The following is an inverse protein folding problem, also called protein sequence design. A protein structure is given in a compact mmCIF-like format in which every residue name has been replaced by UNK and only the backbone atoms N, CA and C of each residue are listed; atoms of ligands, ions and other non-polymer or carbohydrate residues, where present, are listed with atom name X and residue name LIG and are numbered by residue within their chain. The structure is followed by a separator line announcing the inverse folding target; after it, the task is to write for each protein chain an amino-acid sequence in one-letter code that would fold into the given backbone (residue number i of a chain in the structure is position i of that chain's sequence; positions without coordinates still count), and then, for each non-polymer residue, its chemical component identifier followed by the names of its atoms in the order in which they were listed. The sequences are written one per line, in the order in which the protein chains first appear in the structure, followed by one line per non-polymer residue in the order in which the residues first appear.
data_IF_028944540664
#
_entry.id   IF_028944540664
#
_cell.length_a   1.000
_cell.length_b   1.000
_cell.length_c   1.000
_cell.angle_alpha   90.00
_cell.angle_beta   90.00
_cell.angle_gamma   90.00
#
_symmetry.space_group_name_H-M   'P 1'
#
loop_
_entity.id
_entity.type
_entity.pdbx_description
1 polymer ?
#
# COMPACT_ATOMS: atom_id res chain seq x y z
N UNK A 1 6.32 12.79 13.16
CA UNK A 1 6.66 12.63 12.06
C UNK A 1 7.73 11.12 11.63
N UNK A 2 6.96 10.75 11.07
CA UNK A 2 7.62 8.98 11.08
C UNK A 2 9.30 9.39 10.33
N UNK A 3 9.68 8.78 10.85
CA UNK A 3 11.54 8.92 10.30
C UNK A 3 11.72 6.95 9.29
N UNK A 4 12.46 7.08 8.59
CA UNK A 4 12.72 5.92 7.53
C UNK A 4 12.63 5.14 8.89
N UNK A 5 14.14 5.20 10.13
CA UNK A 5 14.25 4.22 10.93
C UNK A 5 13.59 3.56 11.97
N UNK A 6 12.18 4.31 11.64
CA UNK A 6 11.44 3.92 12.66
C UNK A 6 10.62 3.23 12.13
N UNK A 7 10.76 2.89 10.74
CA UNK A 7 9.98 1.51 10.03
C UNK A 7 10.95 0.26 10.03
N UNK A 8 10.42 -1.04 10.36
CA UNK A 8 10.85 -2.15 10.19
C UNK A 8 9.99 -2.82 8.99
N UNK A 9 10.96 -3.67 8.41
CA UNK A 9 10.72 -4.89 7.61
C UNK A 9 9.65 -5.87 8.12
N UNK A 10 8.92 -6.01 7.59
CA UNK A 10 7.51 -7.17 7.83
C UNK A 10 7.62 -8.06 6.92
N UNK A 11 6.76 -9.48 7.36
CA UNK A 11 6.66 -10.42 5.98
C UNK A 11 6.28 -10.12 5.05
N UNK A 12 6.63 -10.04 3.89
CA UNK A 12 5.48 -9.76 2.73
C UNK A 12 5.08 -11.18 2.32
N UNK A 13 5.05 -12.37 2.82
CA UNK A 13 3.89 -13.38 2.38
C UNK A 13 2.77 -13.21 3.98
N UNK A 14 1.84 -13.14 3.49
CA UNK A 14 0.40 -13.32 3.59
C UNK A 14 0.14 -14.04 3.16
N UNK A 15 -0.35 -14.87 4.37
CA UNK A 15 -1.25 -16.40 3.97
C UNK A 15 -2.44 -16.07 5.01
N UNK A 16 -3.65 -16.18 4.48
CA UNK A 16 -4.70 -16.54 5.30
C UNK A 16 -5.68 -17.78 4.68
N UNK A 17 -5.65 -18.57 5.84
CA UNK A 17 -6.85 -19.93 5.70
C UNK A 17 -8.07 -19.19 5.50
N UNK A 18 -8.81 -18.96 4.26
CA UNK A 18 -10.24 -18.55 4.29
C UNK A 18 -11.09 -20.25 4.37
N UNK A 19 -11.93 -19.86 5.30
CA UNK A 19 -13.18 -21.22 5.40
C UNK A 19 -14.71 -20.95 5.12
N UNK A 20 -14.67 -21.04 4.17
CA UNK A 20 -16.32 -21.10 3.40
C UNK A 20 -16.80 -22.51 3.07
N UNK A 21 -18.35 -22.28 4.11
CA UNK A 21 -18.73 -23.42 3.51
C UNK A 21 -18.34 -25.41 3.70
N UNK A 22 -17.00 -25.33 4.96
CA UNK A 22 -16.69 -26.27 5.09
C UNK A 22 -15.40 -26.75 4.37
N UNK A 23 -15.34 -26.33 3.40
CA UNK A 23 -14.02 -26.12 2.57
C UNK A 23 -12.96 -24.81 3.45
N UNK A 24 -11.71 -25.59 2.97
CA UNK A 24 -10.46 -24.56 4.06
C UNK A 24 -9.75 -24.14 2.75
N UNK A 25 -9.68 -22.95 2.16
CA UNK A 25 -8.76 -23.01 1.10
C UNK A 25 -7.50 -21.51 1.93
N UNK A 26 -6.17 -21.95 1.39
CA UNK A 26 -4.96 -20.95 1.76
C UNK A 26 -4.86 -20.22 0.71
N UNK A 27 -5.13 -19.20 0.61
CA UNK A 27 -4.69 -17.69 -0.14
C UNK A 27 -3.82 -17.09 0.40
N UNK A 28 -2.69 -17.29 -0.85
CA UNK A 28 -1.48 -16.50 -0.45
C UNK A 28 -1.63 -15.23 -1.41
N UNK A 29 -0.95 -14.51 -0.78
CA UNK A 29 -0.70 -12.80 -1.18
C UNK A 29 0.56 -12.32 -0.94
N UNK A 30 1.36 -12.35 -1.77
CA UNK A 30 2.99 -11.71 -1.17
C UNK A 30 2.83 -10.44 -2.40
N UNK A 31 2.85 -9.71 -1.01
CA UNK A 31 2.85 -8.12 -1.13
C UNK A 31 4.45 -7.42 -1.26
N UNK A 32 4.37 -6.34 -2.62
CA UNK A 32 5.64 -5.88 -2.60
C UNK A 32 6.43 -5.68 -1.72
N UNK A 33 5.73 -4.47 -1.01
CA UNK A 33 6.73 -4.00 0.24
C UNK A 33 5.49 -4.16 1.73
N UNK A 34 6.02 -4.50 2.84
CA UNK A 34 5.20 -4.51 3.56
C UNK A 34 6.28 -3.66 5.23
N UNK A 35 5.80 -2.75 5.21
CA UNK A 35 7.08 -2.03 6.21
C UNK A 35 5.95 -1.62 7.77
N UNK A 36 6.32 -2.52 9.11
CA UNK A 36 5.80 -2.08 10.58
C UNK A 36 6.38 -1.06 10.87
N UNK A 37 5.35 0.03 11.79
CA UNK A 37 6.38 1.22 12.51
C UNK A 37 6.54 0.64 14.00
N UNK A 38 7.13 1.47 14.93
CA UNK A 38 7.30 1.26 16.45
C UNK A 38 5.53 1.51 17.13
N UNK A 39 4.55 2.36 16.30
CA UNK A 39 3.68 2.87 16.59
C UNK A 39 2.32 1.11 15.73
N UNK A 40 3.39 0.54 15.56
CA UNK A 40 1.79 -0.66 15.18
C UNK A 40 0.93 -0.66 14.00
N UNK A 41 1.90 0.70 13.23
CA UNK A 41 0.60 0.83 12.21
C UNK A 41 1.52 -0.30 10.98
N UNK A 42 0.62 -1.10 9.96
CA UNK A 42 1.29 -1.57 8.88
C UNK A 42 1.15 -0.85 7.55
N UNK A 43 2.12 -0.53 7.09
CA UNK A 43 2.28 0.15 5.77
C UNK A 43 2.34 -0.77 4.29
N UNK A 44 1.87 -0.78 3.51
CA UNK A 44 1.60 -1.63 2.41
C UNK A 44 1.95 -0.58 1.35
N UNK A 45 3.26 -1.05 0.75
CA UNK A 45 3.66 -0.33 -0.23
C UNK A 45 3.07 -1.10 -1.60
N UNK A 46 2.44 -0.65 -2.29
CA UNK A 46 2.03 -1.08 -3.70
C UNK A 46 3.17 -0.70 -4.52
N UNK A 47 4.42 -1.52 -4.92
CA UNK A 47 4.97 -0.70 -6.07
C UNK A 47 4.38 -1.48 -7.44
N UNK A 48 4.36 -0.63 -8.21
CA UNK A 48 3.48 -1.47 -9.58
C UNK A 48 4.99 -1.62 -9.98
N UNK A 49 4.86 -2.89 -10.22
CA UNK A 49 6.21 -3.76 -10.88
C UNK A 49 5.89 -3.12 -12.44
N UNK A 50 7.17 -2.17 -12.94
CA UNK A 50 7.24 -1.62 -14.35
C UNK A 50 5.98 -1.80 -14.99
N UNK A 51 4.93 -0.89 -14.74
CA UNK A 51 3.70 -0.84 -15.62
C UNK A 51 3.15 0.68 -15.81
N UNK A 52 4.08 0.63 -17.23
CA UNK A 52 3.50 1.50 -18.10
C UNK A 52 1.86 1.55 -18.20
N UNK A 53 1.83 0.78 -17.35
CA UNK A 53 -0.19 0.46 -17.58
C UNK A 53 -1.11 0.59 -16.61
N UNK A 54 -2.11 1.44 -16.27
CA UNK A 54 -2.44 1.53 -15.17
C UNK A 54 -3.60 0.06 -14.67
N UNK A 55 -3.41 -0.16 -13.69
CA UNK A 55 -4.23 -1.53 -13.46
C UNK A 55 -5.46 -1.08 -13.01
N UNK A 56 -6.73 -1.09 -13.88
CA UNK A 56 -7.85 -0.83 -13.22
C UNK A 56 -8.66 -1.57 -12.19
N UNK A 57 -7.82 -2.79 -11.54
CA UNK A 57 -8.25 -3.12 -10.68
C UNK A 57 -7.86 -2.91 -9.55
N UNK A 58 -7.03 -1.43 -8.83
CA UNK A 58 -6.13 -1.95 -8.18
C UNK A 58 -6.76 -1.31 -6.77
N UNK A 59 -8.22 -0.90 -6.83
CA UNK A 59 -8.38 -0.43 -5.46
C UNK A 59 -8.94 -1.95 -4.74
N UNK A 60 -9.74 -3.04 -5.80
CA UNK A 60 -9.49 -4.27 -5.63
C UNK A 60 -8.52 -4.68 -4.80
N UNK A 61 -7.78 -5.15 -5.40
CA UNK A 61 -6.23 -5.39 -5.03
C UNK A 61 -5.60 -4.62 -3.54
N UNK A 62 -5.69 -3.34 -3.46
CA UNK A 62 -5.64 -2.97 -2.20
C UNK A 62 -6.19 -3.44 -1.03
N UNK A 63 -7.74 -3.15 -1.30
CA UNK A 63 -8.78 -3.82 -0.61
C UNK A 63 -8.45 -5.50 0.13
N UNK A 64 -8.20 -5.90 -0.83
CA UNK A 64 -7.84 -7.90 -0.54
C UNK A 64 -6.54 -7.94 0.07
N UNK A 65 -5.57 -7.10 0.04
CA UNK A 65 -4.28 -6.95 0.51
C UNK A 65 -4.21 -6.32 2.28
N UNK A 66 -5.20 -5.62 2.38
CA UNK A 66 -5.79 -5.04 3.51
C UNK A 66 -6.10 -6.34 4.39
N UNK A 67 -7.30 -6.93 3.75
CA UNK A 67 -7.95 -7.74 4.49
C UNK A 67 -7.31 -9.06 5.00
N UNK A 68 -6.17 -8.77 3.97
CA UNK A 68 -5.64 -10.32 4.88
C UNK A 68 -4.70 -9.94 5.56
N UNK A 69 -3.81 -8.60 5.85
CA UNK A 69 -2.89 -7.62 6.72
C UNK A 69 -4.19 -8.50 8.07
N UNK A 70 -4.87 -7.28 8.20
CA UNK A 70 -6.31 -7.48 9.21
C UNK A 70 -5.87 -9.13 9.94
N UNK A 71 -6.33 -9.77 8.82
CA UNK A 71 -6.67 -11.25 8.91
C UNK A 71 -5.66 -12.20 10.03
N UNK A 72 -4.06 -11.95 9.13
CA UNK A 72 -3.28 -12.89 10.08
C UNK A 72 -2.98 -11.79 11.22
N UNK A 73 -2.97 -10.26 11.68
CA UNK A 73 -2.91 -9.91 12.92
C UNK A 73 -4.40 -10.80 13.75
N UNK A 74 -5.45 -10.86 13.20
CA UNK A 74 -6.58 -11.44 13.57
C UNK A 74 -6.36 -12.70 14.37
N UNK A 75 -6.06 -13.53 13.71
CA UNK A 75 -5.36 -14.97 14.02
C UNK A 75 -4.15 -14.98 14.44
N UNK A 76 -2.78 -14.11 15.12
CA UNK A 76 -2.22 -14.39 16.04
C UNK A 76 -3.02 -13.66 17.76
N UNK A 77 -3.57 -12.99 17.40
CA UNK A 77 -4.04 -12.42 18.70
C UNK A 77 -4.97 -13.88 19.22
N UNK A 78 -5.84 -13.69 18.64
CA UNK A 78 -6.73 -15.05 18.48
C UNK A 78 -6.02 -16.43 19.14
N UNK A 79 -5.07 -16.70 18.48
CA UNK A 79 -3.79 -17.70 18.82
C UNK A 79 -3.69 -17.59 20.01
N UNK A 80 -3.00 -16.17 20.62
CA UNK A 80 -2.35 -15.75 21.71
C UNK A 80 -3.78 -15.88 22.91
N UNK A 81 -4.79 -15.37 22.92
CA UNK A 81 -5.59 -15.17 23.57
C UNK A 81 -6.30 -17.03 24.34
N UNK A 82 -6.52 -17.64 22.84
CA UNK A 82 -6.73 -18.98 23.28
C UNK A 82 -5.29 -19.77 23.91
N UNK A 83 -4.61 -19.26 23.45
CA UNK A 83 -3.82 -19.92 24.23
C UNK A 83 -3.33 -19.66 26.18
N UNK A 84 -3.51 -18.62 26.20
CA UNK A 84 -3.46 -17.71 27.67
C UNK A 84 -5.01 -17.99 28.16
N UNK A 85 -6.48 -18.49 27.84
CA UNK A 85 -7.29 -18.95 28.39
C UNK A 85 -8.28 -17.64 28.98
N UNK A 86 -7.82 -16.48 29.06
CA UNK A 86 -7.80 -14.94 29.51
C UNK A 86 -9.50 -14.38 28.61
N UNK A 87 -9.89 -15.22 28.65
CA UNK A 87 -11.70 -14.95 28.31
C UNK A 87 -12.82 -14.85 29.45
N UNK A 88 -13.20 -13.02 29.68
CA UNK A 88 -14.26 -12.73 29.98
C UNK A 88 -15.60 -13.31 29.66
N UNK A 89 -16.11 -13.17 28.63
CA UNK A 89 -17.25 -14.22 28.22
C UNK A 89 -17.73 -14.55 27.29
N UNK A 90 -18.44 -16.00 26.91
CA UNK A 90 -18.68 -16.50 25.71
C UNK A 90 -18.55 -16.07 24.45
N UNK A 91 -18.71 -14.65 23.97
CA UNK A 91 -18.72 -13.94 23.24
C UNK A 91 -17.13 -14.11 22.79
N UNK A 92 -16.40 -13.10 23.84
CA UNK A 92 -14.79 -13.32 23.24
C UNK A 92 -14.10 -15.01 23.41
N UNK A 93 -14.68 -15.70 23.58
CA UNK A 93 -14.74 -17.18 23.74
C UNK A 93 -14.85 -18.18 22.15
N UNK A 94 -15.84 -17.42 21.76
CA UNK A 94 -16.27 -17.84 20.45
C UNK A 94 -15.36 -17.10 19.13
N UNK A 95 -15.64 -15.67 19.55
CA UNK A 95 -14.82 -15.07 18.48
C UNK A 95 -13.40 -15.47 18.40
N UNK A 96 -12.69 -15.56 19.53
CA UNK A 96 -11.10 -15.46 20.29
C UNK A 96 -10.56 -14.36 20.14
N UNK A 97 -11.73 -13.07 20.42
CA UNK A 97 -11.11 -11.99 20.32
C UNK A 97 -11.86 -11.16 21.41
N UNK A 98 -10.90 -10.22 22.55
CA UNK A 98 -10.85 -9.54 23.50
C UNK A 98 -12.06 -8.25 23.34
N UNK A 99 -13.32 -8.12 24.12
CA UNK A 99 -13.84 -6.20 23.44
C UNK A 99 -12.72 -5.34 24.00
N UNK A 100 -11.39 -5.62 24.39
CA UNK A 100 -10.51 -4.73 24.18
C UNK A 100 -9.17 -4.91 23.15
N UNK A 101 -9.72 -6.32 22.82
CA UNK A 101 -8.54 -6.14 21.57
C UNK A 101 -8.62 -5.02 20.52
N UNK A 102 -7.77 -4.76 19.67
CA UNK A 102 -7.39 -3.74 18.43
C UNK A 102 -6.57 -4.49 17.71
N UNK A 103 -6.73 -4.22 16.13
CA UNK A 103 -6.54 -4.04 15.17
C UNK A 103 -5.37 -3.09 14.83
N UNK A 104 -3.96 -3.70 14.46
CA UNK A 104 -3.55 -2.15 13.66
C UNK A 104 -3.72 -1.75 12.33
N UNK A 105 -4.04 -0.40 12.06
CA UNK A 105 -4.47 0.34 10.98
C UNK A 105 -3.47 -0.53 9.87
N UNK A 106 -3.70 -0.32 8.78
CA UNK A 106 -3.13 -0.69 7.44
C UNK A 106 -2.93 0.51 6.56
N UNK A 107 -1.89 0.87 6.17
CA UNK A 107 -2.11 2.17 5.08
C UNK A 107 -1.34 1.42 4.05
N UNK A 108 -2.27 1.34 2.52
CA UNK A 108 -1.97 0.55 1.37
C UNK A 108 -1.60 1.88 0.88
N UNK A 109 -0.67 2.72 0.03
CA UNK A 109 0.38 3.40 -0.46
C UNK A 109 0.18 2.63 -2.47
N UNK A 110 -0.56 2.97 -3.34
CA UNK A 110 -0.39 3.08 -4.53
C UNK A 110 0.96 4.11 -5.34
N UNK A 111 2.25 3.76 -5.77
CA UNK A 111 2.97 4.67 -6.18
C UNK A 111 3.25 4.61 -7.62
N UNK A 112 1.91 4.99 -8.73
CA UNK A 112 2.40 5.61 -9.69
C UNK A 112 2.71 6.29 -10.55
N UNK A 113 4.33 5.40 -11.74
CA UNK A 113 5.15 6.03 -11.94
C UNK A 113 4.86 5.90 -13.68
N UNK A 114 3.64 5.80 -13.85
CA UNK A 114 3.45 5.99 -15.57
C UNK A 114 3.51 7.30 -16.07
N UNK A 115 3.91 7.33 -17.15
CA UNK A 115 4.02 8.46 -18.26
C UNK A 115 2.78 9.21 -18.46
N UNK A 116 1.79 8.28 -18.52
CA UNK A 116 0.40 9.00 -18.51
C UNK A 116 -0.16 9.33 -17.10
N UNK A 117 -1.43 10.25 -17.13
CA UNK A 117 -2.43 10.47 -16.08
C UNK A 117 -3.26 9.12 -15.27
N UNK A 118 -3.34 9.32 -14.47
CA UNK A 118 -3.86 7.59 -13.95
C UNK A 118 -5.56 8.18 -14.71
N UNK A 119 -6.35 7.37 -15.21
CA UNK A 119 -7.64 7.76 -15.61
C UNK A 119 -8.14 6.09 -14.65
N UNK A 120 -7.79 5.44 -14.31
CA UNK A 120 -8.29 3.82 -13.67
C UNK A 120 -9.34 4.76 -12.36
N UNK A 121 -9.99 3.40 -11.83
CA UNK A 121 -11.00 3.74 -10.44
C UNK A 121 -9.87 4.17 -9.38
N UNK A 122 -10.53 5.16 -8.36
CA UNK A 122 -9.56 5.64 -6.97
C UNK A 122 -10.38 4.74 -6.18
N UNK A 123 -11.91 4.23 -6.01
CA UNK A 123 -12.46 3.69 -4.94
C UNK A 123 -12.96 2.18 -5.66
N UNK A 124 -13.19 1.47 -4.76
CA UNK A 124 -14.39 0.19 -4.99
C UNK A 124 -15.42 0.88 -5.84
N UNK A 125 -16.34 1.63 -5.49
CA UNK A 125 -17.50 1.82 -5.98
C UNK A 125 -17.37 2.69 -7.33
N UNK A 126 -16.19 3.29 -7.44
CA UNK A 126 -15.85 3.71 -9.11
C UNK A 126 -15.99 2.33 -10.27
N UNK A 127 -15.61 1.08 -9.41
CA UNK A 127 -15.46 -0.48 -10.23
C UNK A 127 -17.00 -1.34 -10.19
N UNK A 128 -17.90 -0.48 -9.38
CA UNK A 128 -19.20 -1.16 -8.73
C UNK A 128 -20.41 -0.38 -10.35
N UNK A 129 -21.13 -1.30 -10.51
CA UNK A 129 -22.78 -0.31 -10.81
C UNK A 129 -23.35 -0.27 -9.57
N UNK A 130 -23.93 0.45 -9.34
CA UNK A 130 -24.86 0.47 -8.00
C UNK A 130 -26.13 1.71 -8.40
N UNK A 131 -27.02 0.47 -7.98
CA UNK A 131 -28.71 1.44 -8.45
C UNK A 131 -28.92 2.44 -7.02
N UNK A 132 -28.92 3.46 -7.62
CA UNK A 132 -29.00 4.61 -6.54
C UNK A 132 -29.90 4.27 -5.71
N UNK A 133 -30.89 3.51 -5.19
CA UNK A 133 -31.75 3.14 -4.48
C UNK A 133 -30.92 2.38 -3.33
N UNK A 134 -29.72 1.75 -3.10
CA UNK A 134 -29.02 0.68 -2.30
C UNK A 134 -27.27 1.21 -2.22
N UNK A 135 -27.02 2.74 -3.16
CA UNK A 135 -25.70 3.35 -2.97
C UNK A 135 -25.60 3.50 -1.13
N UNK A 136 -26.24 3.92 -0.50
CA UNK A 136 -26.09 3.98 0.93
C UNK A 136 -25.24 2.73 1.42
N UNK A 137 -25.96 1.68 1.43
CA UNK A 137 -25.95 1.10 1.73
C UNK A 137 -24.37 0.02 1.35
N UNK A 138 -23.94 0.89 0.46
CA UNK A 138 -22.55 -0.02 -0.16
C UNK A 138 -21.42 0.87 0.54
N UNK A 139 -20.64 0.12 1.25
CA UNK A 139 -19.18 0.38 1.70
C UNK A 139 -18.28 0.59 0.17
N UNK A 140 -17.71 2.11 0.62
CA UNK A 140 -16.61 2.40 -0.38
C UNK A 140 -15.20 1.86 -0.10
N UNK A 141 -14.15 1.00 -0.85
CA UNK A 141 -13.01 1.26 -0.09
C UNK A 141 -12.56 1.98 -1.10
N UNK A 142 -11.60 3.20 -0.27
CA UNK A 142 -10.41 4.26 -1.15
C UNK A 142 -9.19 3.68 -1.54
N UNK A 143 -8.20 4.16 -2.18
CA UNK A 143 -6.68 3.48 -1.98
C UNK A 143 -5.93 5.00 -2.20
N UNK A 144 -5.23 5.12 -1.63
CA UNK A 144 -3.98 5.95 -1.62
C UNK A 144 -3.45 5.87 -3.02
N UNK A 145 -3.41 6.99 -3.65
CA UNK A 145 -2.75 7.21 -5.22
C UNK A 145 -1.62 8.09 -4.69
N UNK A 146 -0.65 7.95 -5.08
CA UNK A 146 1.01 8.96 -5.35
C UNK A 146 1.14 8.63 -6.54
N UNK A 147 0.64 9.55 -7.84
CA UNK A 147 1.40 10.18 -8.94
C UNK A 147 2.70 10.58 -9.13
N UNK A 148 3.66 9.82 -9.67
CA UNK A 148 4.97 11.02 -9.47
C UNK A 148 5.56 11.48 -10.59
N UNK A 149 4.16 11.54 -11.66
CA UNK A 149 4.00 12.45 -12.48
C UNK A 149 3.27 13.90 -12.17
N UNK A 150 2.65 14.26 -11.10
CA UNK A 150 1.68 15.15 -10.53
C UNK A 150 2.19 15.47 -9.31
N UNK A 151 3.71 14.89 -8.77
CA UNK A 151 3.97 14.99 -7.03
C UNK A 151 4.58 16.10 -6.77
N UNK A 152 4.59 17.25 -7.73
CA UNK A 152 5.38 18.55 -7.63
C UNK A 152 5.30 19.29 -5.87
N UNK A 153 4.04 18.78 -5.41
CA UNK A 153 3.63 19.79 -4.00
C UNK A 153 3.98 18.37 -3.22
N UNK A 154 4.90 17.23 -3.47
CA UNK A 154 5.08 16.39 -1.94
C UNK A 154 6.88 16.65 -1.99
N UNK A 155 7.22 16.69 -0.48
CA UNK A 155 8.30 17.33 -0.37
C UNK A 155 8.38 15.85 0.51
N UNK A 156 9.37 14.89 0.58
CA UNK A 156 9.79 14.04 1.20
C UNK A 156 11.15 14.40 2.08
N UNK A 157 10.99 13.73 3.63
CA UNK A 157 12.37 14.12 3.84
C UNK A 157 13.82 13.87 3.93
N UNK A 158 13.55 12.83 2.81
CA UNK A 158 15.11 11.88 2.27
C UNK A 158 15.43 12.87 0.99
N UNK A 159 16.22 13.15 0.70
CA UNK A 159 16.71 13.76 -0.57
C UNK A 159 16.77 12.99 -1.58
N UNK A 160 17.31 11.53 -1.60
CA UNK A 160 17.23 11.38 -2.47
C UNK A 160 15.89 10.63 -3.23
N UNK A 161 14.90 10.43 -2.44
CA UNK A 161 13.56 10.05 -2.62
C UNK A 161 13.03 11.39 -3.59
N UNK A 162 13.13 12.57 -2.91
CA UNK A 162 12.86 14.05 -3.69
C UNK A 162 13.43 14.09 -5.44
N UNK A 163 14.84 13.64 -5.06
CA UNK A 163 15.98 13.62 -6.07
C UNK A 163 15.22 12.52 -6.98
N UNK A 164 14.36 11.72 -6.99
CA UNK A 164 14.03 10.86 -7.55
C UNK A 164 13.03 10.89 -8.38
N UNK A 165 11.92 11.57 -7.31
CA UNK A 165 10.60 12.36 -8.09
C UNK A 165 10.62 13.31 -9.12
N UNK A 166 11.41 14.09 -8.38
CA UNK A 166 11.66 15.52 -8.98
C UNK A 166 12.40 15.38 -10.67
N UNK A 167 13.34 14.70 -10.54
CA UNK A 167 14.05 14.25 -12.10
C UNK A 167 12.99 13.06 -12.50
N UNK A 168 12.33 12.23 -12.86
CA UNK A 168 11.09 11.42 -13.08
C UNK A 168 10.01 12.69 -13.46
N UNK A 169 9.48 13.02 -12.95
CA UNK A 169 8.73 14.17 -13.12
C UNK A 169 9.28 15.16 -14.36
N UNK A 170 10.36 15.91 -14.50
CA UNK A 170 11.20 16.96 -15.34
C UNK A 170 11.29 15.58 -16.34
N UNK A 171 11.86 14.59 -16.53
CA UNK A 171 11.31 13.62 -17.72
C UNK A 171 10.71 13.39 -18.11
N UNK A 172 9.11 13.13 -17.20
CA UNK A 172 8.29 13.42 -17.98
C UNK A 172 7.21 14.89 -19.08
N UNK A 173 8.12 15.65 -18.21
CA UNK A 173 7.91 17.18 -18.72
C UNK A 173 8.25 17.47 -20.06
N UNK A 174 9.55 16.61 -20.48
CA UNK A 174 10.87 16.47 -21.08
C UNK A 174 11.55 17.87 -20.97
N UNK A 175 11.37 18.93 -19.81
CA UNK A 175 12.45 19.49 -19.55
C UNK A 175 13.85 19.31 -18.96
N UNK A 176 14.36 19.06 -19.77
CA UNK A 176 16.02 18.84 -19.69
C UNK A 176 16.74 19.63 -19.30
N UNK A 177 16.13 21.26 -19.92
CA UNK A 177 16.50 22.72 -19.71
C UNK A 177 17.05 22.40 -18.14
N UNK A 178 15.56 22.37 -17.36
CA UNK A 178 15.98 22.51 -15.96
C UNK A 178 16.12 21.10 -15.03
N UNK A 179 16.44 20.44 -15.61
CA UNK A 179 17.20 19.01 -15.17
C UNK A 179 18.68 19.75 -14.83
N UNK A 180 19.30 20.00 -16.10
CA UNK A 180 20.30 20.40 -16.18
C UNK A 180 20.66 21.83 -15.28
N UNK A 181 20.05 22.57 -14.80
CA UNK A 181 19.94 23.86 -14.54
C UNK A 181 20.18 23.33 -12.98
N UNK A 182 19.10 22.46 -12.32
CA UNK A 182 19.00 22.20 -10.84
C UNK A 182 20.29 20.81 -10.47
N UNK A 183 20.71 20.20 -11.35
CA UNK A 183 21.44 18.60 -11.45
C UNK A 183 22.30 18.92 -11.87
N UNK A 184 23.33 19.99 -12.73
CA UNK A 184 24.51 19.81 -13.10
C UNK A 184 25.59 19.28 -12.41
N UNK A 185 25.40 20.03 -11.20
CA UNK A 185 26.77 20.23 -10.47
C UNK A 185 26.39 18.95 -9.06
N UNK A 186 25.44 17.96 -9.52
CA UNK A 186 24.98 17.56 -8.40
C UNK A 186 25.65 16.19 -9.00
N UNK A 187 26.59 15.45 -7.64
CA UNK A 187 26.97 14.12 -8.21
C UNK A 187 25.65 12.71 -8.00
N UNK A 188 24.97 12.44 -8.54
CA UNK A 188 24.12 11.60 -8.75
C UNK A 188 24.13 9.91 -8.64
N UNK A 189 24.08 9.61 -7.37
CA UNK A 189 24.74 8.29 -7.00
C UNK A 189 24.23 7.18 -8.07
N UNK A 190 24.82 6.26 -8.40
CA UNK A 190 24.86 5.06 -9.62
C UNK A 190 23.85 4.60 -9.90
N UNK A 191 23.05 4.15 -8.15
CA UNK A 191 21.83 3.75 -8.01
C UNK A 191 21.00 3.84 -7.86
N UNK A 192 20.92 5.31 -7.77
CA UNK A 192 19.46 6.10 -8.28
C UNK A 192 19.53 6.73 -9.36
N UNK A 193 20.34 6.89 -10.61
CA UNK A 193 20.62 7.11 -11.83
C UNK A 193 19.45 5.48 -12.42
N UNK A 194 19.82 4.43 -12.05
CA UNK A 194 19.49 3.46 -12.43
C UNK A 194 18.00 3.29 -12.45
N UNK A 195 17.16 3.77 -10.65
CA UNK A 195 16.26 3.80 -10.32
C UNK A 195 15.28 4.48 -11.12
N UNK A 196 15.69 5.65 -11.37
CA UNK A 196 15.43 6.71 -12.45
C UNK A 196 15.07 6.25 -13.58
N UNK A 197 16.36 5.72 -14.11
CA UNK A 197 15.92 4.94 -15.75
C UNK A 197 14.66 4.19 -16.04
N UNK A 198 14.93 3.07 -14.28
CA UNK A 198 13.78 2.17 -14.55
C UNK A 198 12.25 2.72 -14.34
N UNK A 199 12.30 3.90 -13.68
CA UNK A 199 10.48 4.47 -13.67
C UNK A 199 10.66 5.04 -15.04
N UNK A 200 11.16 5.42 -15.78
CA UNK A 200 11.25 6.51 -16.68
C UNK A 200 11.38 6.37 -18.28
N UNK A 201 11.49 4.44 -17.85
CA UNK A 201 12.08 3.55 -19.25
C UNK A 201 13.20 4.40 -20.36
N UNK A 202 13.97 4.88 -19.48
CA UNK A 202 15.13 6.25 -19.99
C UNK A 202 16.62 5.22 -20.23
#
# INVERSE_FOLDING_TARGET
MLKPQDLTEADTDVSSMLKFNGHAETVQKILDVVKKTAYGVDFVLWGLENQAKIHYAMPLRHMVGDAFSYMKEYDEIAAVNKKNGEFHSADEFLSGFKKTDRLHPVISLCVYYGESEWDGPFSLKDMLEIPEKIEPLVSDYRMNLVQVRSSGELCFSDPDVNMVFDMSRLIYARDYAKIKEVYSDHDIPADLGVVIGAITES
#
